data_IF_504980015738
#
_entry.id   IF_504980015738
#
_cell.length_a   1.000
_cell.length_b   1.000
_cell.length_c   1.000
_cell.angle_alpha   90.00
_cell.angle_beta   90.00
_cell.angle_gamma   90.00
#
_symmetry.space_group_name_H-M   'P 1'
#
loop_
_entity.id
_entity.type
_entity.pdbx_description
1 polymer ?
#
# COMPACT_ATOMS: atom_id res chain seq x y z
N UNK A 1 9.08 27.12 -10.22
CA UNK A 1 8.74 26.56 -8.92
C UNK A 1 9.41 25.08 -8.47
N UNK A 2 9.41 24.59 -9.57
CA UNK A 2 9.77 23.18 -9.50
C UNK A 2 11.29 23.13 -8.61
N UNK A 3 12.30 23.90 -8.66
CA UNK A 3 13.55 23.75 -8.30
C UNK A 3 13.43 24.50 -6.81
N UNK A 4 12.51 25.27 -5.96
CA UNK A 4 12.30 25.95 -5.10
C UNK A 4 11.45 24.58 -3.69
N UNK A 5 10.86 23.43 -4.51
CA UNK A 5 10.50 22.28 -4.09
C UNK A 5 11.91 21.36 -3.85
N UNK A 6 12.54 21.28 -4.87
CA UNK A 6 13.91 20.49 -4.58
C UNK A 6 14.65 20.81 -3.31
N UNK A 7 14.52 22.09 -3.53
CA UNK A 7 15.64 22.61 -2.23
C UNK A 7 15.06 22.76 -0.80
N UNK A 8 13.66 22.71 -1.01
CA UNK A 8 13.24 22.37 0.30
C UNK A 8 13.31 20.54 0.87
N UNK A 9 13.18 19.59 -0.14
CA UNK A 9 13.36 18.41 -0.07
C UNK A 9 14.85 18.16 0.76
N UNK A 10 15.65 18.54 -0.05
CA UNK A 10 17.36 18.56 -0.09
C UNK A 10 17.26 19.21 1.84
N UNK A 11 16.72 20.13 2.08
CA UNK A 11 16.72 20.39 3.38
C UNK A 11 16.24 20.01 4.44
N UNK A 12 15.77 19.39 4.30
CA UNK A 12 14.62 18.33 5.10
C UNK A 12 15.33 16.79 5.44
N UNK A 13 15.89 16.38 4.44
CA UNK A 13 16.80 15.48 4.19
C UNK A 13 17.97 15.63 5.19
N UNK A 14 18.68 16.35 4.49
CA UNK A 14 19.41 16.97 6.00
C UNK A 14 19.43 17.55 6.96
N UNK A 15 18.24 18.06 7.26
CA UNK A 15 18.02 18.05 8.84
C UNK A 15 17.86 16.66 10.12
N UNK A 16 16.92 15.48 8.75
CA UNK A 16 16.89 14.30 9.58
C UNK A 16 17.53 13.06 9.23
N UNK A 17 19.00 13.39 8.90
CA UNK A 17 20.52 12.90 8.99
C UNK A 17 21.17 13.73 9.70
N UNK A 18 21.08 14.73 10.22
CA UNK A 18 21.60 15.13 11.39
C UNK A 18 20.94 14.83 12.81
N UNK A 19 19.92 14.68 12.92
CA UNK A 19 19.63 14.30 14.03
C UNK A 19 19.58 12.61 14.09
N UNK A 20 19.45 11.80 13.17
CA UNK A 20 19.66 10.14 13.07
C UNK A 20 21.13 9.98 13.27
N UNK A 21 22.17 10.97 13.01
CA UNK A 21 23.54 10.78 13.52
C UNK A 21 23.86 11.37 14.43
N UNK A 22 23.17 12.70 15.41
CA UNK A 22 23.07 13.25 16.57
C UNK A 22 23.08 12.12 17.93
N UNK A 23 21.88 10.99 17.75
CA UNK A 23 21.40 9.85 17.93
C UNK A 23 21.93 8.66 18.37
N UNK A 24 22.48 8.83 16.81
CA UNK A 24 23.82 7.43 16.78
C UNK A 24 24.94 7.68 17.61
N UNK A 25 25.80 8.73 17.68
CA UNK A 25 27.30 9.48 18.46
C UNK A 25 26.66 8.81 20.15
N UNK A 26 25.44 9.56 20.46
CA UNK A 26 24.56 9.53 22.03
C UNK A 26 24.55 8.15 22.80
N UNK A 27 24.83 7.23 21.63
CA UNK A 27 23.98 5.47 22.54
C UNK A 27 24.95 4.75 21.94
N UNK A 28 26.44 5.03 21.10
CA UNK A 28 27.71 4.65 21.04
C UNK A 28 28.31 4.71 22.14
N UNK A 29 28.21 5.73 23.65
CA UNK A 29 29.04 5.28 24.39
C UNK A 29 30.50 5.59 24.67
N UNK A 30 31.23 6.19 23.73
CA UNK A 30 32.60 7.03 23.51
C UNK A 30 33.04 8.18 24.79
N UNK A 31 32.26 8.13 25.91
CA UNK A 31 32.54 9.31 26.82
C UNK A 31 32.17 9.02 28.33
N UNK A 32 32.74 7.90 28.56
CA UNK A 32 33.89 7.66 29.95
C UNK A 32 35.16 7.53 29.92
N UNK A 33 35.77 8.88 30.43
CA UNK A 33 36.84 8.68 30.63
C UNK A 33 37.85 7.57 31.23
N UNK A 34 38.94 6.88 30.94
CA UNK A 34 39.80 5.83 32.19
C UNK A 34 39.53 6.34 33.62
N UNK A 35 38.70 6.04 34.08
CA UNK A 35 39.06 6.33 35.86
C UNK A 35 40.65 6.24 35.92
N UNK A 36 41.21 7.10 36.64
CA UNK A 36 42.36 7.67 37.78
C UNK A 36 43.00 6.43 38.59
N UNK A 37 41.94 5.53 38.81
CA UNK A 37 42.50 4.99 39.76
C UNK A 37 43.07 3.64 39.67
N UNK A 38 43.51 3.18 38.71
CA UNK A 38 44.30 2.01 38.22
C UNK A 38 45.90 2.50 37.33
N UNK A 39 45.83 3.87 37.62
CA UNK A 39 47.68 4.40 37.03
C UNK A 39 48.21 4.17 38.81
N UNK A 40 47.88 5.00 40.17
CA UNK A 40 48.38 5.18 41.35
C UNK A 40 48.71 3.55 41.85
N UNK A 41 47.89 2.36 42.01
CA UNK A 41 48.15 1.40 42.23
C UNK A 41 49.12 0.75 41.78
N UNK A 42 49.52 0.64 40.40
CA UNK A 42 50.61 0.10 39.67
C UNK A 42 51.82 0.69 39.89
N UNK A 43 51.97 2.21 40.02
CA UNK A 43 53.30 2.81 40.70
C UNK A 43 53.27 2.69 41.73
N UNK A 44 52.70 2.04 43.09
CA UNK A 44 53.33 2.14 44.30
C UNK A 44 53.69 0.13 44.87
N UNK A 45 53.30 -0.51 43.55
CA UNK A 45 53.67 -1.56 43.56
C UNK A 45 55.03 -2.26 43.08
N UNK A 46 55.75 -1.06 42.20
CA UNK A 46 56.69 -1.37 41.53
C UNK A 46 58.10 -0.74 42.06
N UNK A 47 58.05 0.04 42.81
CA UNK A 47 59.02 1.02 43.44
C UNK A 47 58.85 1.01 45.10
N UNK A 48 59.11 0.14 45.58
CA UNK A 48 59.33 -0.07 46.68
C UNK A 48 60.92 -0.79 46.42
N UNK A 49 62.16 0.42 46.82
CA UNK A 49 63.48 -0.07 47.00
C UNK A 49 63.49 -0.93 48.02
N UNK A 50 64.32 -1.81 47.65
CA UNK A 50 64.66 -2.63 48.45
C UNK A 50 66.10 -2.03 49.58
N UNK A 51 65.74 -1.24 50.07
CA UNK A 51 66.82 -0.71 51.04
C UNK A 51 68.06 -1.69 51.86
N UNK A 52 69.25 -1.56 51.18
CA UNK A 52 70.64 -2.39 51.15
C UNK A 52 71.17 -1.85 53.06
N UNK A 53 70.67 -2.78 54.04
CA UNK A 53 70.84 -2.57 55.20
C UNK A 53 71.85 -3.23 55.68
N UNK A 54 73.29 -2.95 55.32
CA UNK A 54 74.38 -3.75 55.53
C UNK A 54 74.70 -3.21 56.20
N UNK A 55 75.11 -4.00 57.91
CA UNK A 55 75.80 -3.68 59.07
C UNK A 55 75.59 -5.17 60.12
N UNK A 56 77.05 -5.25 60.31
CA UNK A 56 77.10 -6.41 61.22
C UNK A 56 76.88 -7.80 60.98
N UNK A 57 77.98 -8.65 60.58
CA UNK A 57 78.32 -10.11 60.88
C UNK A 57 79.23 -10.19 61.56
N UNK A 58 79.16 -10.55 63.15
CA UNK A 58 80.22 -11.51 63.72
C UNK A 58 79.39 -12.67 64.55
N UNK A 59 80.05 -13.97 63.49
CA UNK A 59 80.13 -15.15 63.76
C UNK A 59 79.21 -16.47 64.74
N UNK A 60 79.00 -17.55 63.72
CA UNK A 60 78.63 -18.57 64.55
C UNK A 60 77.30 -19.32 63.67
N UNK A 61 77.33 -20.53 62.96
CA UNK A 61 76.26 -21.24 62.56
C UNK A 61 74.93 -21.60 63.30
N UNK A 62 74.22 -22.58 63.33
CA UNK A 62 73.72 -22.95 61.90
C UNK A 62 72.68 -22.61 60.64
N UNK A 63 73.42 -22.03 59.88
CA UNK A 63 72.37 -21.39 58.47
C UNK A 63 71.88 -22.17 57.25
N UNK A 64 72.13 -23.54 57.01
CA UNK A 64 72.22 -24.25 55.96
C UNK A 64 71.01 -24.52 55.95
N UNK A 65 70.30 -24.91 56.98
CA UNK A 65 68.98 -25.63 56.72
C UNK A 65 67.59 -25.11 56.40
N UNK A 66 67.81 -23.31 57.35
CA UNK A 66 66.74 -22.63 56.58
C UNK A 66 66.61 -21.81 55.48
N UNK A 67 68.02 -21.84 54.96
CA UNK A 67 68.32 -21.25 53.24
C UNK A 67 67.45 -21.98 52.11
N UNK A 68 67.99 -24.03 52.59
CA UNK A 68 66.98 -24.97 52.01
C UNK A 68 65.76 -24.59 51.88
N UNK A 69 64.90 -24.45 52.98
CA UNK A 69 63.36 -24.43 53.13
C UNK A 69 62.56 -22.83 52.82
N UNK A 70 63.61 -21.72 52.50
CA UNK A 70 63.35 -20.55 52.01
C UNK A 70 63.32 -20.80 50.23
N UNK A 71 64.25 -21.68 49.75
CA UNK A 71 64.42 -21.51 48.47
C UNK A 71 62.99 -22.84 47.66
N UNK A 72 62.71 -23.82 48.38
CA UNK A 72 61.52 -24.87 48.77
C UNK A 72 60.27 -23.56 48.80
N UNK A 73 60.14 -23.01 49.57
CA UNK A 73 58.54 -22.15 50.08
C UNK A 73 58.86 -21.34 48.39
N UNK A 74 60.17 -20.43 47.92
CA UNK A 74 60.36 -19.69 47.22
C UNK A 74 59.75 -19.82 45.80
N UNK A 75 60.06 -21.93 45.50
CA UNK A 75 60.04 -22.64 44.12
C UNK A 75 58.51 -22.61 44.03
N UNK A 76 57.99 -23.11 45.55
CA UNK A 76 56.26 -23.47 45.40
C UNK A 76 55.63 -21.57 44.98
N UNK A 77 55.64 -20.93 45.77
CA UNK A 77 55.35 -19.45 45.19
C UNK A 77 55.37 -19.06 43.69
N UNK A 78 56.76 -19.31 43.60
CA UNK A 78 56.66 -19.29 41.60
C UNK A 78 55.83 -19.96 41.15
N UNK A 79 55.68 -21.69 41.35
CA UNK A 79 55.08 -22.48 40.83
C UNK A 79 53.54 -22.41 40.95
N UNK A 80 53.08 -21.68 41.97
CA UNK A 80 51.60 -21.17 42.46
C UNK A 80 51.13 -19.73 41.10
N UNK A 81 52.47 -19.34 40.92
CA UNK A 81 52.14 -17.57 40.10
C UNK A 81 51.97 -18.20 38.72
N UNK A 82 52.92 -19.11 38.04
CA UNK A 82 53.16 -19.49 37.60
C UNK A 82 51.52 -20.71 36.77
N UNK A 83 51.30 -21.34 37.61
CA UNK A 83 50.12 -22.10 37.19
C UNK A 83 49.11 -20.96 37.29
N UNK A 84 48.82 -19.90 37.61
CA UNK A 84 47.66 -19.04 38.06
C UNK A 84 47.79 -17.95 36.82
N UNK A 85 48.91 -17.74 36.40
CA UNK A 85 49.43 -17.18 35.28
C UNK A 85 48.71 -18.01 34.06
N UNK A 86 49.03 -19.05 33.76
CA UNK A 86 48.60 -20.01 32.97
C UNK A 86 47.25 -20.07 32.45
N UNK A 87 46.55 -20.23 33.93
CA UNK A 87 44.95 -20.39 33.95
C UNK A 87 44.54 -18.80 33.21
N UNK A 88 44.73 -18.13 33.76
CA UNK A 88 44.48 -16.99 32.89
C UNK A 88 44.57 -16.46 31.55
N UNK A 89 45.84 -17.02 31.10
CA UNK A 89 45.86 -16.73 29.73
C UNK A 89 45.40 -17.53 29.07
N UNK A 90 44.84 -19.24 29.23
CA UNK A 90 44.03 -20.24 28.85
C UNK A 90 42.59 -18.99 28.55
N UNK A 91 42.38 -18.59 30.30
CA UNK A 91 40.91 -18.14 30.42
C UNK A 91 40.64 -16.87 29.07
N UNK A 92 41.68 -15.84 28.87
CA UNK A 92 41.57 -15.00 27.53
C UNK A 92 41.85 -15.62 26.64
N UNK A 93 42.52 -16.02 26.06
CA UNK A 93 42.41 -16.90 24.86
C UNK A 93 41.28 -17.52 24.45
N UNK A 94 40.77 -18.31 25.58
CA UNK A 94 39.35 -18.34 25.14
C UNK A 94 38.02 -17.47 25.20
N UNK A 95 38.64 -16.27 26.18
CA UNK A 95 37.84 -15.22 26.00
C UNK A 95 37.84 -14.32 24.58
N UNK A 96 38.99 -14.46 23.66
CA UNK A 96 39.54 -13.75 22.67
C UNK A 96 38.61 -14.84 21.37
N UNK A 97 38.72 -16.00 21.57
CA UNK A 97 38.39 -17.05 20.58
C UNK A 97 37.01 -16.86 20.54
N UNK A 98 35.76 -16.52 21.67
CA UNK A 98 34.47 -16.49 22.06
C UNK A 98 34.07 -14.72 21.20
N UNK A 99 35.03 -13.75 20.98
CA UNK A 99 34.99 -12.81 20.80
C UNK A 99 35.22 -12.42 18.75
N UNK A 100 36.21 -13.07 18.90
CA UNK A 100 36.50 -13.51 16.92
C UNK A 100 35.40 -14.14 16.50
N UNK A 101 34.80 -15.28 17.22
CA UNK A 101 33.66 -16.19 16.37
C UNK A 101 32.60 -15.09 16.72
N UNK A 102 32.00 -14.56 17.62
CA UNK A 102 31.18 -13.35 17.92
C UNK A 102 31.26 -12.53 16.78
N UNK A 103 32.21 -12.03 16.60
CA UNK A 103 32.49 -10.71 15.13
C UNK A 103 32.42 -11.77 13.49
N UNK A 104 32.84 -12.82 13.72
CA UNK A 104 32.47 -13.27 12.05
C UNK A 104 30.85 -13.66 12.08
N UNK A 105 30.40 -13.96 13.43
CA UNK A 105 29.08 -14.33 12.82
C UNK A 105 28.12 -13.23 13.30
N UNK A 106 28.71 -11.85 13.67
CA UNK A 106 28.19 -10.00 13.45
C UNK A 106 28.25 -9.98 12.40
N UNK A 107 29.67 -10.14 11.55
CA UNK A 107 29.75 -9.49 9.93
C UNK A 107 28.80 -10.45 9.13
N UNK A 108 28.77 -11.63 9.15
CA UNK A 108 27.80 -12.44 8.28
C UNK A 108 26.74 -12.28 8.18
N UNK A 109 25.97 -11.74 9.36
CA UNK A 109 24.44 -11.37 9.97
C UNK A 109 24.38 -10.06 9.06
N UNK A 110 25.32 -9.12 9.38
CA UNK A 110 25.15 -7.70 8.58
C UNK A 110 25.39 -7.91 6.97
N UNK A 111 26.00 -8.83 6.82
CA UNK A 111 25.81 -8.92 5.20
C UNK A 111 24.71 -9.45 4.47
N UNK A 112 24.09 -10.65 5.09
CA UNK A 112 22.93 -11.24 4.81
C UNK A 112 21.43 -9.76 4.95
N UNK A 113 21.81 -9.70 6.00
CA UNK A 113 20.96 -8.13 6.50
C UNK A 113 20.96 -7.02 5.38
N UNK A 114 22.36 -6.47 4.73
CA UNK A 114 22.23 -6.02 3.46
C UNK A 114 22.30 -6.47 2.14
N UNK A 115 22.23 -7.43 2.12
CA UNK A 115 21.64 -8.47 0.47
C UNK A 115 20.01 -8.48 0.61
N UNK A 116 19.51 -8.50 1.50
CA UNK A 116 17.60 -9.12 1.87
C UNK A 116 17.42 -7.33 1.59
N UNK A 117 17.87 -6.04 2.14
CA UNK A 117 17.34 -5.09 2.20
C UNK A 117 17.59 -4.64 0.58
N UNK A 118 18.72 -4.99 -0.03
CA UNK A 118 18.98 -4.67 -1.73
C UNK A 118 17.47 -5.37 -2.50
N UNK A 119 17.76 -6.25 -1.97
CA UNK A 119 16.70 -7.30 -2.68
C UNK A 119 15.03 -6.76 -2.47
N UNK A 120 14.68 -6.32 -1.79
CA UNK A 120 13.87 -5.54 -1.04
C UNK A 120 13.41 -4.07 -1.93
N UNK A 121 14.41 -3.30 -1.67
CA UNK A 121 14.48 -2.25 -2.44
C UNK A 121 14.30 -2.30 -3.92
N UNK A 122 14.68 -3.46 -4.27
CA UNK A 122 15.19 -3.29 -6.28
C UNK A 122 13.31 -4.29 -6.64
N UNK A 123 13.29 -4.91 -5.83
CA UNK A 123 11.20 -5.59 -6.08
C UNK A 123 10.71 -4.30 -6.01
N UNK A 124 10.82 -3.54 -4.76
CA UNK A 124 9.75 -2.28 -4.60
C UNK A 124 9.71 -1.33 -5.89
N UNK A 125 11.32 -0.87 -6.47
CA UNK A 125 11.51 0.31 -7.18
C UNK A 125 10.96 -0.72 -8.67
N UNK A 126 10.93 -1.92 -8.84
CA UNK A 126 10.25 -2.57 -9.58
C UNK A 126 9.22 -2.34 -10.11
N UNK A 127 7.89 -2.44 -8.88
CA UNK A 127 7.20 -2.26 -8.67
C UNK A 127 6.13 -0.90 -9.03
N UNK A 128 7.14 -0.01 -8.46
CA UNK A 128 6.79 1.35 -8.67
C UNK A 128 7.32 1.44 -10.35
N UNK A 129 8.07 0.61 -10.94
CA UNK A 129 8.21 1.44 -12.32
C UNK A 129 6.99 0.65 -13.28
N UNK A 130 6.39 -0.68 -12.73
CA UNK A 130 5.49 -0.81 -13.38
C UNK A 130 4.25 -0.03 -13.49
N UNK A 131 4.07 0.67 -11.70
CA UNK A 131 3.05 1.43 -11.84
C UNK A 131 2.83 2.76 -12.54
N UNK A 132 4.20 3.34 -12.43
CA UNK A 132 4.42 4.21 -13.35
C UNK A 132 4.13 4.32 -14.82
N UNK A 133 4.34 3.26 -15.14
CA UNK A 133 4.47 2.98 -16.97
C UNK A 133 2.98 2.50 -17.51
N UNK A 134 2.38 2.19 -16.05
CA UNK A 134 0.63 2.08 -16.41
C UNK A 134 -0.01 3.68 -16.26
N UNK A 135 0.66 4.30 -15.40
CA UNK A 135 -0.44 5.82 -15.05
C UNK A 135 0.19 6.49 -16.62
N UNK A 136 1.60 6.23 -16.86
CA UNK A 136 1.67 7.07 -18.01
C UNK A 136 1.05 6.47 -19.26
N UNK A 137 1.12 5.09 -19.82
CA UNK A 137 0.15 4.96 -20.95
C UNK A 137 -1.71 5.45 -20.64
N UNK A 138 -2.09 5.36 -19.17
CA UNK A 138 -3.63 6.42 -19.10
C UNK A 138 -3.36 7.48 -19.60
N UNK A 139 -2.36 8.39 -19.10
CA UNK A 139 -2.47 9.86 -19.54
C UNK A 139 -1.96 9.60 -20.80
N UNK A 140 -1.30 9.13 -21.70
CA UNK A 140 -1.15 9.48 -23.10
C UNK A 140 -2.32 8.77 -23.83
N UNK A 141 -2.96 8.17 -23.50
CA UNK A 141 -4.63 7.54 -23.87
C UNK A 141 -5.66 8.77 -23.91
N UNK A 142 -5.24 9.23 -22.66
CA UNK A 142 -6.67 10.67 -22.03
C UNK A 142 -6.24 11.91 -22.75
N UNK A 143 -4.61 12.13 -23.15
CA UNK A 143 -4.12 13.10 -23.73
C UNK A 143 -4.59 13.09 -25.67
N UNK A 144 -4.79 11.49 -25.61
CA UNK A 144 -4.69 11.04 -27.47
C UNK A 144 -6.51 11.30 -27.57
N UNK A 145 -7.60 11.52 -26.45
CA UNK A 145 -8.79 10.95 -26.50
C UNK A 145 -8.79 12.71 -26.60
N UNK A 146 -8.05 14.10 -25.68
CA UNK A 146 -8.20 15.12 -26.04
C UNK A 146 -7.50 15.82 -26.97
N UNK A 147 -6.80 15.05 -28.11
CA UNK A 147 -6.55 16.03 -29.16
C UNK A 147 -7.75 15.81 -30.18
N UNK A 148 -8.53 14.87 -30.47
CA UNK A 148 -9.66 14.56 -31.67
C UNK A 148 -11.22 15.25 -30.56
N UNK A 149 -11.02 16.58 -30.95
CA UNK A 149 -12.44 17.28 -30.39
C UNK A 149 -13.86 16.39 -30.92
N UNK A 150 -13.70 15.72 -32.15
CA UNK A 150 -15.01 15.39 -32.31
C UNK A 150 -15.04 13.91 -31.60
N UNK A 151 -13.87 13.08 -31.64
CA UNK A 151 -13.94 11.90 -30.64
C UNK A 151 -14.65 12.38 -29.05
N UNK A 152 -13.79 13.29 -28.73
CA UNK A 152 -14.20 13.47 -27.55
C UNK A 152 -15.87 13.83 -27.00
N UNK A 153 -16.11 14.82 -27.75
CA UNK A 153 -17.59 14.93 -27.63
C UNK A 153 -18.40 13.88 -27.93
N UNK A 154 -17.97 12.74 -28.75
CA UNK A 154 -18.80 11.15 -29.35
C UNK A 154 -18.45 10.67 -27.63
N UNK A 155 -17.31 10.36 -26.84
CA UNK A 155 -17.33 9.89 -25.75
C UNK A 155 -17.94 10.86 -24.58
N UNK A 156 -18.13 11.96 -24.81
CA UNK A 156 -19.22 12.88 -23.92
C UNK A 156 -20.71 12.28 -23.97
N UNK A 157 -20.88 12.50 -25.06
CA UNK A 157 -22.52 12.13 -25.18
C UNK A 157 -22.54 10.67 -25.20
N UNK A 158 -21.96 9.57 -25.32
CA UNK A 158 -22.10 8.19 -25.03
C UNK A 158 -22.14 7.72 -23.29
N UNK A 159 -20.96 8.91 -22.98
CA UNK A 159 -20.96 8.71 -21.38
C UNK A 159 -22.24 9.57 -20.72
N UNK A 160 -22.73 10.94 -21.41
CA UNK A 160 -24.24 11.46 -20.74
C UNK A 160 -25.31 10.21 -20.99
N UNK A 161 -25.88 9.61 -22.09
CA UNK A 161 -26.46 8.49 -22.02
C UNK A 161 -26.56 7.86 -21.33
N UNK A 162 -25.37 7.04 -20.95
CA UNK A 162 -25.04 5.89 -19.89
C UNK A 162 -25.38 6.62 -18.39
N UNK A 163 -25.00 7.81 -18.51
CA UNK A 163 -25.42 8.05 -16.90
C UNK A 163 -26.78 8.60 -16.69
N UNK A 164 -27.48 8.87 -17.96
CA UNK A 164 -28.82 9.37 -17.82
C UNK A 164 -29.72 7.63 -17.33
N UNK A 165 -29.31 6.87 -18.64
CA UNK A 165 -29.93 5.35 -18.24
C UNK A 165 -29.96 4.57 -17.19
N UNK A 166 -28.74 4.92 -16.71
CA UNK A 166 -27.98 4.35 -15.33
C UNK A 166 -29.29 4.74 -14.40
N UNK A 167 -29.60 6.59 -14.22
CA UNK A 167 -30.72 6.96 -13.73
C UNK A 167 -31.94 6.35 -14.00
N UNK A 168 -32.12 6.53 -14.71
CA UNK A 168 -33.65 5.15 -14.89
C UNK A 168 -33.52 4.22 -14.38
N UNK A 169 -32.46 3.17 -14.48
CA UNK A 169 -32.54 2.15 -14.11
C UNK A 169 -32.45 1.78 -12.45
N UNK A 170 -31.72 2.81 -11.91
CA UNK A 170 -31.56 3.00 -10.26
C UNK A 170 -33.86 3.40 -9.94
N UNK A 171 -33.78 4.34 -10.78
CA UNK A 171 -35.41 4.66 -10.63
C UNK A 171 -36.27 3.68 -10.33
N UNK A 172 -36.29 2.91 -11.64
CA UNK A 172 -36.97 1.81 -11.69
C UNK A 172 -36.52 0.89 -10.69
N UNK A 173 -35.26 0.08 -9.70
CA UNK A 173 -34.93 -0.29 -9.35
C UNK A 173 -35.46 0.13 -8.28
N UNK A 174 -35.43 1.45 -7.48
CA UNK A 174 -35.79 2.09 -6.87
C UNK A 174 -37.13 1.63 -5.73
N UNK A 175 -38.10 1.31 -7.11
CA UNK A 175 -39.68 1.53 -7.20
C UNK A 175 -39.73 0.21 -7.08
N UNK A 176 -39.52 -0.68 -7.77
CA UNK A 176 -39.69 -2.05 -7.78
C UNK A 176 -39.19 -2.82 -7.38
N UNK A 177 -37.94 -2.65 -6.52
CA UNK A 177 -37.33 -3.25 -5.49
C UNK A 177 -36.21 -2.56 -4.74
N UNK A 178 -36.90 -2.23 -3.45
CA UNK A 178 -36.22 -1.10 -2.78
C UNK A 178 -34.61 -1.98 -2.28
N UNK A 179 -34.99 -2.91 -2.16
CA UNK A 179 -33.34 -3.56 -1.41
C UNK A 179 -32.35 -4.04 -2.42
N UNK A 180 -32.71 -3.84 -3.56
CA UNK A 180 -31.54 -4.16 -4.55
C UNK A 180 -30.32 -3.78 -4.01
N UNK A 181 -28.82 -4.61 -4.20
CA UNK A 181 -27.88 -3.74 -3.74
C UNK A 181 -27.06 -3.05 -5.26
N UNK A 182 -26.35 -2.36 -5.20
CA UNK A 182 -25.21 -1.95 -6.26
C UNK A 182 -25.02 -2.82 -6.76
N UNK A 183 -25.39 -3.14 -8.39
CA UNK A 183 -24.91 -3.81 -9.42
C UNK A 183 -25.26 -5.50 -9.16
N UNK A 184 -26.87 -5.38 -8.50
CA UNK A 184 -27.84 -6.50 -8.87
C UNK A 184 -28.26 -6.03 -9.87
N UNK A 185 -28.65 -7.37 -11.24
CA UNK A 185 -29.61 -7.08 -11.98
C UNK A 185 -30.92 -6.82 -11.81
N UNK A 186 -31.59 -5.89 -12.47
CA UNK A 186 -33.00 -5.66 -11.81
C UNK A 186 -33.84 -6.38 -11.98
N UNK A 187 -34.65 -7.45 -11.08
CA UNK A 187 -35.55 -8.76 -11.04
C UNK A 187 -36.70 -8.04 -10.49
N UNK A 188 -38.00 -8.34 -11.92
CA UNK A 188 -39.26 -7.89 -11.53
C UNK A 188 -39.97 -8.69 -10.44
N UNK A 189 -40.60 -8.50 -9.35
CA UNK A 189 -40.93 -9.05 -8.29
C UNK A 189 -42.30 -10.04 -8.67
N UNK A 190 -42.38 -11.46 -8.48
CA UNK A 190 -44.17 -11.92 -8.54
C UNK A 190 -45.13 -11.44 -8.25
N UNK A 191 -44.87 -10.54 -7.21
CA UNK A 191 -45.91 -9.20 -6.76
C UNK A 191 -45.81 -8.02 -6.09
N UNK A 192 -46.22 -7.50 -6.73
CA UNK A 192 -46.01 -5.94 -6.40
C UNK A 192 -46.48 -5.43 -5.23
N UNK A 193 -45.95 -4.91 -3.94
CA UNK A 193 -46.61 -4.08 -2.42
C UNK A 193 -47.45 -2.95 -3.31
N UNK A 194 -48.32 -3.13 -2.21
CA UNK A 194 -48.31 -1.45 -2.72
C UNK A 194 -48.54 -0.06 -2.88
N UNK A 195 -46.79 0.24 -1.84
CA UNK A 195 -46.54 1.11 -2.02
C UNK A 195 -46.02 1.48 -3.44
N UNK A 196 -45.32 0.26 -4.28
CA UNK A 196 -44.98 0.00 -5.63
C UNK A 196 -45.94 0.47 -6.48
N UNK A 197 -46.90 0.68 -6.10
CA UNK A 197 -48.13 0.94 -6.92
C UNK A 197 -48.46 2.61 -6.79
N UNK A 198 -48.28 3.13 -5.97
CA UNK A 198 -48.25 4.97 -5.92
C UNK A 198 -47.66 5.19 -6.89
N UNK A 199 -48.76 6.67 -7.82
CA UNK A 199 -47.74 7.52 -8.23
C UNK A 199 -46.96 8.36 -7.71
N UNK A 200 -46.80 9.01 -6.62
CA UNK A 200 -45.56 9.36 -5.93
C UNK A 200 -44.44 8.38 -5.99
N UNK A 201 -44.38 7.01 -5.85
CA UNK A 201 -43.08 6.17 -6.33
C UNK A 201 -42.66 6.33 -8.20
N UNK A 202 -44.05 6.61 -8.68
CA UNK A 202 -43.20 6.18 -10.01
C UNK A 202 -42.90 7.45 -10.48
N UNK A 203 -43.69 8.78 -9.99
CA UNK A 203 -43.39 10.39 -11.00
C UNK A 203 -42.20 10.77 -11.14
N UNK A 204 -40.94 10.35 -10.05
CA UNK A 204 -39.69 10.57 -10.21
C UNK A 204 -39.24 9.67 -11.56
N UNK A 205 -39.45 8.51 -11.80
CA UNK A 205 -38.80 7.64 -13.15
C UNK A 205 -39.39 8.37 -14.12
N UNK A 206 -40.92 8.64 -14.06
CA UNK A 206 -41.02 9.52 -14.94
C UNK A 206 -40.04 10.17 -15.93
N UNK A 207 -39.56 11.53 -14.85
CA UNK A 207 -39.22 12.32 -14.98
C UNK A 207 -37.44 12.33 -15.46
N UNK A 208 -37.02 10.84 -14.71
CA UNK A 208 -35.57 10.72 -15.51
C UNK A 208 -35.76 9.80 -16.73
N UNK A 209 -36.95 9.08 -17.07
CA UNK A 209 -37.09 8.64 -18.38
C UNK A 209 -36.94 9.40 -19.49
N UNK A 210 -37.53 10.65 -19.19
CA UNK A 210 -37.77 12.17 -19.83
C UNK A 210 -36.68 12.65 -20.09
N UNK A 211 -35.58 12.65 -19.13
CA UNK A 211 -34.54 13.44 -19.25
C UNK A 211 -33.76 12.53 -20.00
N UNK A 212 -33.78 11.10 -19.99
CA UNK A 212 -33.21 10.06 -21.09
C UNK A 212 -33.33 10.99 -22.40
N UNK A 213 -34.62 10.40 -22.77
CA UNK A 213 -35.61 10.94 -24.30
C UNK A 213 -34.36 12.56 -24.25
N UNK A 214 -34.50 13.22 -23.68
CA UNK A 214 -33.87 14.71 -24.01
C UNK A 214 -32.41 14.97 -24.43
N UNK A 215 -31.84 14.06 -23.50
CA UNK A 215 -30.47 14.06 -23.53
C UNK A 215 -29.98 13.01 -24.68
N UNK A 216 -30.72 12.10 -25.01
CA UNK A 216 -30.96 11.16 -26.64
C UNK A 216 -31.50 12.36 -27.76
N UNK A 217 -32.21 13.30 -27.95
CA UNK A 217 -32.20 13.84 -28.59
C UNK A 217 -30.94 15.08 -29.06
N UNK A 218 -29.96 15.73 -28.09
CA UNK A 218 -29.18 15.92 -27.98
C UNK A 218 -27.95 15.80 -28.49
N UNK A 219 -28.06 14.67 -28.25
CA UNK A 219 -26.74 13.37 -28.26
C UNK A 219 -26.38 12.94 -29.16
N UNK A 220 -27.80 12.70 -30.15
CA UNK A 220 -28.04 11.61 -30.94
C UNK A 220 -26.96 11.48 -31.84
N UNK A 221 -26.76 12.54 -32.74
CA UNK A 221 -25.67 13.13 -33.67
C UNK A 221 -24.10 12.62 -33.64
N UNK A 222 -23.58 12.20 -32.59
CA UNK A 222 -22.01 12.38 -31.78
C UNK A 222 -22.52 10.60 -31.66
N UNK A 223 -23.39 10.05 -31.50
CA UNK A 223 -23.36 8.40 -31.32
C UNK A 223 -23.63 7.72 -32.76
N UNK A 224 -22.93 6.61 -32.64
CA UNK A 224 -22.87 5.52 -34.19
C UNK A 224 -24.61 5.21 -34.27
N UNK A 225 -25.07 4.71 -35.92
CA UNK A 225 -26.24 4.55 -35.89
C UNK A 225 -26.73 3.35 -35.49
N UNK A 226 -26.26 2.25 -34.85
CA UNK A 226 -26.43 1.02 -34.25
C UNK A 226 -27.25 1.51 -32.53
N UNK A 227 -26.02 1.98 -32.21
CA UNK A 227 -26.27 2.45 -30.74
C UNK A 227 -27.37 3.57 -30.69
N UNK A 228 -27.70 4.68 -31.75
CA UNK A 228 -28.94 5.30 -31.78
C UNK A 228 -29.61 4.10 -31.64
N UNK A 229 -30.14 3.59 -32.38
CA UNK A 229 -31.24 3.15 -32.89
C UNK A 229 -31.18 1.84 -31.43
N UNK A 230 -30.59 1.40 -31.09
CA UNK A 230 -30.70 0.58 -29.31
C UNK A 230 -31.55 1.80 -28.90
N UNK A 231 -30.70 2.98 -28.26
CA UNK A 231 -31.05 4.05 -27.70
C UNK A 231 -32.56 4.16 -27.82
N UNK A 232 -32.54 4.50 -29.07
CA UNK A 232 -34.08 4.96 -29.97
C UNK A 232 -35.37 3.96 -29.27
N UNK A 233 -35.05 3.19 -29.39
CA UNK A 233 -35.89 1.57 -29.29
C UNK A 233 -36.52 1.81 -27.75
N UNK A 234 -35.33 1.44 -26.84
CA UNK A 234 -35.38 1.88 -25.68
C UNK A 234 -36.36 3.16 -24.57
N UNK A 235 -35.78 4.41 -25.10
CA UNK A 235 -36.86 5.57 -25.06
C UNK A 235 -38.10 5.68 -25.23
N UNK A 236 -38.37 5.04 -26.78
CA UNK A 236 -39.57 4.51 -27.09
C UNK A 236 -40.30 3.59 -25.96
N UNK A 237 -39.41 2.22 -26.07
CA UNK A 237 -40.43 1.11 -24.78
C UNK A 237 -40.96 1.72 -23.48
N UNK A 238 -39.62 2.59 -23.10
CA UNK A 238 -39.97 3.20 -21.31
C UNK A 238 -41.15 3.95 -21.64
N UNK A 239 -40.90 4.43 -22.88
CA UNK A 239 -42.66 5.92 -22.87
C UNK A 239 -43.67 5.10 -22.84
N UNK A 240 -43.80 3.98 -23.90
CA UNK A 240 -44.65 3.62 -24.12
C UNK A 240 -45.16 2.24 -22.70
N UNK A 241 -44.13 1.82 -22.09
CA UNK A 241 -44.52 1.38 -21.17
C UNK A 241 -44.87 1.80 -19.70
N UNK A 242 -44.69 3.55 -19.77
CA UNK A 242 -44.87 4.30 -18.31
C UNK A 242 -46.23 4.34 -18.70
N UNK A 243 -46.61 5.02 -19.83
CA UNK A 243 -47.66 5.77 -20.19
C UNK A 243 -48.88 4.97 -20.26
N UNK A 244 -48.70 3.32 -20.54
CA UNK A 244 -49.77 2.43 -20.92
C UNK A 244 -50.21 1.43 -20.44
N UNK A 245 -48.85 1.21 -19.46
CA UNK A 245 -48.98 0.10 -18.45
C UNK A 245 -48.98 0.30 -17.23
N UNK A 246 -47.71 1.09 -16.60
CA UNK A 246 -47.51 2.38 -15.75
C UNK A 246 -48.45 2.93 -14.84
N UNK A 247 -48.67 3.94 -15.44
CA UNK A 247 -49.80 5.43 -15.03
C UNK A 247 -50.83 4.92 -14.89
N UNK A 248 -51.55 4.20 -15.92
CA UNK A 248 -52.93 3.38 -15.67
C UNK A 248 -53.05 3.01 -13.95
N UNK A 249 -52.53 1.87 -13.85
CA UNK A 249 -52.43 0.76 -12.84
C UNK A 249 -52.03 1.52 -11.77
N UNK A 250 -51.22 2.34 -11.53
CA UNK A 250 -51.33 3.19 -10.16
C UNK A 250 -51.69 3.97 -10.12
N UNK A 251 -53.05 4.65 -10.95
CA UNK A 251 -53.59 5.20 -10.33
C UNK A 251 -54.85 4.92 -10.09
N UNK A 252 -54.83 3.99 -10.13
CA UNK A 252 -56.75 2.76 -10.05
C UNK A 252 -56.02 2.26 -8.42
N UNK A 253 -56.88 2.53 -7.83
CA UNK A 253 -56.52 2.06 -6.17
C UNK A 253 -56.94 0.57 -6.12
N UNK A 254 -57.19 0.06 -6.65
CA UNK A 254 -57.37 -1.71 -6.93
C UNK A 254 -57.33 -2.08 -8.06
N UNK A 255 -56.10 -2.22 -8.98
CA UNK A 255 -55.75 -2.88 -9.80
C UNK A 255 -56.04 -4.20 -9.97
N UNK A 256 -57.11 -4.32 -11.00
CA UNK A 256 -57.48 -5.93 -11.39
C UNK A 256 -55.79 -6.89 -11.51
N UNK A 257 -55.86 -8.42 -11.48
CA UNK A 257 -54.72 -9.01 -11.07
C UNK A 257 -54.22 -9.13 -12.48
N UNK A 258 -54.94 -9.33 -13.65
CA UNK A 258 -54.34 -9.21 -15.57
C UNK A 258 -53.97 -8.23 -15.91
N UNK A 259 -54.02 -7.04 -15.09
CA UNK A 259 -53.33 -5.64 -15.01
C UNK A 259 -52.34 -5.63 -14.67
N UNK A 260 -51.90 -6.10 -13.38
CA UNK A 260 -50.62 -6.74 -12.82
C UNK A 260 -49.73 -7.50 -13.36
N UNK A 261 -50.20 -8.39 -13.92
CA UNK A 261 -49.47 -9.81 -14.90
C UNK A 261 -49.24 -8.78 -16.19
N UNK A 262 -50.01 -7.89 -16.50
CA UNK A 262 -50.10 -7.05 -18.00
C UNK A 262 -48.39 -5.95 -17.32
N UNK A 263 -48.77 -5.12 -16.51
CA UNK A 263 -47.35 -4.80 -16.01
C UNK A 263 -46.16 -5.69 -15.40
N UNK A 264 -45.72 -6.37 -15.01
CA UNK A 264 -45.03 -7.35 -15.04
C UNK A 264 -43.83 -7.79 -16.09
N UNK A 265 -45.15 -8.09 -17.47
CA UNK A 265 -44.20 -8.64 -18.69
C UNK A 265 -43.92 -7.17 -19.40
N UNK A 266 -44.56 -6.22 -19.09
CA UNK A 266 -43.89 -4.65 -19.83
C UNK A 266 -42.72 -4.44 -18.66
N UNK A 267 -42.37 -4.26 -17.43
CA UNK A 267 -41.61 -4.28 -17.03
C UNK A 267 -40.09 -5.09 -17.12
N UNK A 268 -40.81 -6.84 -17.24
CA UNK A 268 -39.49 -7.72 -17.40
C UNK A 268 -39.26 -7.58 -18.60
N UNK A 269 -40.12 -6.35 -20.02
CA UNK A 269 -39.43 -6.45 -21.19
C UNK A 269 -38.53 -5.22 -21.31
N UNK A 270 -38.73 -4.21 -20.27
CA UNK A 270 -38.23 -2.94 -19.83
C UNK A 270 -36.89 -2.86 -19.21
N UNK A 271 -37.08 -3.88 -18.39
CA UNK A 271 -35.64 -4.61 -17.98
C UNK A 271 -34.56 -5.13 -18.62
N UNK A 272 -34.74 -6.30 -19.92
CA UNK A 272 -33.84 -6.67 -20.90
C UNK A 272 -33.34 -5.28 -21.81
N UNK A 273 -34.37 -4.66 -22.25
CA UNK A 273 -34.11 -3.62 -22.77
C UNK A 273 -33.07 -3.07 -22.65
N UNK A 274 -33.07 -2.05 -21.41
CA UNK A 274 -32.50 -1.23 -20.37
C UNK A 274 -30.46 -2.37 -20.37
N UNK A 275 -30.45 -3.40 -20.23
CA UNK A 275 -29.84 -3.90 -20.45
C UNK A 275 -29.09 -4.37 -21.31
N UNK A 276 -29.79 -4.24 -22.24
CA UNK A 276 -29.00 -4.48 -23.82
C UNK A 276 -28.30 -2.78 -24.17
N UNK A 277 -29.23 -2.08 -23.44
CA UNK A 277 -29.00 -0.86 -24.06
C UNK A 277 -27.78 0.06 -23.70
N UNK A 278 -27.58 -0.39 -22.04
CA UNK A 278 -25.93 0.02 -21.58
C UNK A 278 -24.78 -1.03 -22.18
N UNK A 279 -25.47 -2.44 -21.84
CA UNK A 279 -24.28 -3.24 -22.53
C UNK A 279 -23.78 -2.35 -24.05
N UNK A 280 -24.56 -1.87 -24.84
CA UNK A 280 -24.67 -1.18 -26.15
C UNK A 280 -23.42 -0.14 -25.91
N UNK A 281 -24.29 0.90 -25.23
CA UNK A 281 -23.09 2.00 -24.05
C UNK A 281 -21.69 1.65 -24.36
N UNK A 282 -22.00 0.81 -22.90
CA UNK A 282 -20.24 0.51 -22.51
C UNK A 282 -19.31 0.22 -23.32
N UNK A 283 -19.82 -0.85 -25.04
CA UNK A 283 -19.20 -1.43 -25.52
C UNK A 283 -18.72 -0.39 -26.59
N UNK A 284 -19.86 0.87 -26.78
CA UNK A 284 -19.19 1.97 -27.60
C UNK A 284 -18.29 2.82 -26.99
N UNK A 285 -18.58 3.16 -25.75
CA UNK A 285 -17.52 3.52 -24.88
C UNK A 285 -16.47 2.89 -24.91
N UNK A 286 -16.07 2.03 -24.32
CA UNK A 286 -14.82 1.02 -24.37
C UNK A 286 -13.94 1.26 -25.80
N UNK A 287 -15.11 1.49 -26.98
CA UNK A 287 -14.44 1.42 -28.48
C UNK A 287 -13.75 2.90 -28.61
N UNK A 288 -14.43 3.73 -28.03
CA UNK A 288 -14.36 5.38 -28.48
C UNK A 288 -12.90 5.63 -27.48
N UNK A 289 -12.61 4.78 -26.44
CA UNK A 289 -11.58 5.18 -25.12
C UNK A 289 -10.13 4.07 -26.05
N UNK A 290 -10.95 3.25 -26.59
CA UNK A 290 -9.32 2.32 -26.77
C UNK A 290 -8.54 3.33 -27.79
N UNK A 291 -7.18 3.13 -28.11
CA UNK A 291 -6.49 3.90 -28.82
C UNK A 291 -6.77 2.81 -30.36
N UNK A 292 -7.39 3.30 -31.15
CA UNK A 292 -7.05 2.71 -32.71
C UNK A 292 -5.71 2.12 -32.67
N UNK A 293 -5.17 1.16 -33.14
CA UNK A 293 -4.06 0.69 -33.30
C UNK A 293 -3.58 1.84 -34.12
N UNK A 294 -2.07 2.42 -33.79
CA UNK A 294 -1.29 3.38 -35.11
C UNK A 294 -0.50 1.83 -35.94
N UNK A 295 -1.16 1.56 -36.28
CA UNK A 295 -0.42 1.07 -37.55
C UNK A 295 0.87 1.63 -37.98
N UNK A 296 2.06 1.33 -37.65
CA UNK A 296 3.47 1.86 -38.22
C UNK A 296 3.49 1.76 -39.38
N UNK A 297 3.41 3.21 -39.78
CA UNK A 297 4.24 3.76 -41.46
C UNK A 297 4.64 2.46 -42.08
N UNK A 298 4.67 2.24 -42.84
CA UNK A 298 5.02 1.29 -44.27
C UNK A 298 6.55 1.94 -44.54
#
# INVERSE_FOLDING_TARGET
MEIAILLLVAVVVLAILGTVGGLLVRDQGWGRPASPLTRERLRDMVMRPVSSGAAGWTARGPRADTASRDLVQAREAVSEVLATLSARHSELAGRLDRLEHGRDEAATRIERVQTDLLDRQEAALHHLRLELEGRRAADVQAQAITSDPVRRRRVDAVAALAQCLARVEGGLAGVINPVLLPGESLVIPAVFLSETLSWESWKETGERAFGLGETFLQERLYVDEATAATVEATVTLLRTTLTQNVYPIVRDPLPDPDALASLRGALERLARELSEARTRLARTYQELTTPTDMSPPD
#
